data_IF_085213812129
#
_entry.id   IF_085213812129
#
_cell.length_a   1.000
_cell.length_b   1.000
_cell.length_c   1.000
_cell.angle_alpha   90.00
_cell.angle_beta   90.00
_cell.angle_gamma   90.00
#
_symmetry.space_group_name_H-M   'P 1'
#
loop_
_entity.id
_entity.type
_entity.pdbx_description
1 polymer ?
#
# COMPACT_ATOMS: atom_id res chain seq x y z
N UNK A 1 29.85 -43.29 44.99
CA UNK A 1 29.54 -42.96 43.52
C UNK A 1 28.59 -42.95 42.76
N UNK A 2 27.51 -42.74 43.72
CA UNK A 2 26.10 -42.79 43.22
C UNK A 2 25.06 -41.61 43.63
N UNK A 3 25.81 -40.40 43.91
CA UNK A 3 25.19 -38.93 44.52
C UNK A 3 25.28 -38.31 43.68
N UNK A 4 26.01 -38.28 42.39
CA UNK A 4 26.32 -37.12 41.49
C UNK A 4 25.76 -37.50 40.05
N UNK A 5 24.92 -38.52 40.11
CA UNK A 5 24.22 -38.38 38.72
C UNK A 5 22.61 -37.72 38.50
N UNK A 6 21.86 -37.70 40.45
CA UNK A 6 21.06 -37.10 40.06
C UNK A 6 21.35 -35.69 39.84
N UNK A 7 22.38 -34.88 40.22
CA UNK A 7 21.99 -33.18 40.02
C UNK A 7 22.50 -33.06 38.34
N UNK A 8 22.71 -33.72 37.76
CA UNK A 8 23.04 -33.34 36.00
C UNK A 8 22.00 -33.28 35.28
N UNK A 9 20.68 -33.58 35.64
CA UNK A 9 19.01 -34.17 35.09
C UNK A 9 18.44 -32.88 35.36
N UNK A 10 18.24 -31.81 35.79
CA UNK A 10 17.70 -30.17 36.10
C UNK A 10 17.89 -29.14 35.46
N UNK A 11 19.07 -29.15 35.03
CA UNK A 11 19.67 -28.02 34.34
C UNK A 11 19.13 -28.25 32.52
N UNK A 12 18.52 -29.00 32.43
CA UNK A 12 18.03 -29.00 30.55
C UNK A 12 16.92 -28.69 29.90
N UNK A 13 16.20 -27.87 31.24
CA UNK A 13 14.54 -27.15 30.71
C UNK A 13 14.69 -26.02 30.98
N UNK A 14 15.04 -25.08 29.98
CA UNK A 14 14.72 -23.82 30.01
C UNK A 14 15.44 -23.16 28.87
N UNK A 15 15.76 -23.85 27.60
CA UNK A 15 15.59 -22.84 26.29
C UNK A 15 14.76 -23.25 25.23
N UNK A 16 13.67 -23.10 25.23
CA UNK A 16 12.60 -23.73 24.30
C UNK A 16 11.14 -23.07 24.58
N UNK A 17 11.04 -21.70 24.03
CA UNK A 17 10.15 -20.65 23.64
C UNK A 17 10.21 -19.15 23.24
N UNK A 18 10.58 -19.30 22.10
CA UNK A 18 10.12 -18.05 21.25
C UNK A 18 9.82 -17.38 19.92
N UNK A 19 10.10 -18.54 19.23
CA UNK A 19 10.59 -18.60 17.91
C UNK A 19 9.19 -18.71 16.98
N UNK A 20 8.19 -19.41 18.08
CA UNK A 20 6.53 -19.75 17.25
C UNK A 20 5.20 -18.33 16.91
N UNK A 21 5.54 -17.58 17.98
CA UNK A 21 4.45 -16.62 18.10
C UNK A 21 5.14 -15.52 16.65
N UNK A 22 6.40 -15.49 16.11
CA UNK A 22 6.31 -14.32 15.15
C UNK A 22 5.54 -14.96 13.40
N UNK A 23 5.93 -16.40 13.16
CA UNK A 23 5.17 -17.08 12.15
C UNK A 23 3.53 -17.13 12.35
N UNK A 24 2.68 -17.44 13.18
CA UNK A 24 1.31 -17.20 13.39
C UNK A 24 0.85 -15.90 12.81
N UNK A 25 1.51 -14.78 13.38
CA UNK A 25 0.76 -13.61 12.95
C UNK A 25 1.14 -13.02 11.06
N UNK A 26 1.95 -13.65 10.99
CA UNK A 26 2.06 -13.53 9.20
C UNK A 26 1.18 -14.70 8.59
N UNK A 27 0.78 -15.49 9.58
CA UNK A 27 -0.11 -16.38 8.34
C UNK A 27 -1.18 -16.01 8.42
N UNK A 28 -1.74 -15.40 10.01
CA UNK A 28 -3.31 -14.83 10.12
C UNK A 28 -3.49 -14.00 9.18
N UNK A 29 -2.70 -12.47 9.26
CA UNK A 29 -2.74 -11.92 7.84
C UNK A 29 -2.82 -11.88 6.64
N UNK A 30 -2.39 -13.17 5.72
CA UNK A 30 -2.44 -13.72 5.02
C UNK A 30 -3.49 -14.16 5.11
N UNK A 31 -4.35 -15.16 5.29
CA UNK A 31 -4.77 -15.84 5.20
C UNK A 31 -6.55 -15.24 5.29
N UNK A 32 -6.20 -13.76 6.16
CA UNK A 32 -7.66 -13.06 6.02
C UNK A 32 -7.58 -12.47 4.94
N UNK A 33 -6.17 -11.79 4.38
CA UNK A 33 -6.64 -11.18 2.85
C UNK A 33 -6.88 -11.83 1.48
N UNK A 34 -6.65 -13.28 1.61
CA UNK A 34 -7.33 -14.61 0.89
C UNK A 34 -8.24 -14.73 1.01
N UNK A 35 -9.02 -14.89 2.79
CA UNK A 35 -10.56 -15.07 2.41
C UNK A 35 -10.84 -13.27 1.90
N UNK A 36 -10.86 -12.55 2.04
CA UNK A 36 -11.39 -11.34 1.64
C UNK A 36 -11.38 -11.09 0.13
N UNK A 37 -10.29 -11.61 0.02
CA UNK A 37 -10.30 -11.74 -2.06
C UNK A 37 -11.53 -13.09 -2.46
N UNK A 38 -11.68 -13.75 -2.15
CA UNK A 38 -12.91 -14.20 -2.41
C UNK A 38 -14.33 -13.46 -2.20
N UNK A 39 -14.36 -12.68 -1.81
CA UNK A 39 -15.64 -11.76 -1.30
C UNK A 39 -15.66 -10.62 -1.97
N UNK A 40 -16.40 -10.25 -2.52
CA UNK A 40 -16.38 -8.65 -3.38
C UNK A 40 -17.02 -7.90 -2.46
N UNK A 41 -16.50 -6.67 -3.04
CA UNK A 41 -16.94 -5.44 -1.71
C UNK A 41 -17.90 -4.07 -2.66
N UNK A 42 -17.96 -3.07 -2.27
CA UNK A 42 -18.31 -1.89 -3.01
C UNK A 42 -17.39 -0.38 -2.68
N UNK A 43 -16.80 -0.01 -3.77
CA UNK A 43 -15.85 1.34 -3.13
C UNK A 43 -16.67 2.76 -3.89
N UNK A 44 -16.84 3.56 -3.20
CA UNK A 44 -16.25 4.99 -3.39
C UNK A 44 -15.09 5.43 -3.63
N UNK A 45 -14.85 5.64 -5.01
CA UNK A 45 -13.57 6.63 -4.72
C UNK A 45 -14.38 8.08 -4.91
N UNK A 46 -13.50 9.08 -4.16
CA UNK A 46 -13.68 10.45 -4.19
C UNK A 46 -13.10 11.25 -4.65
N UNK A 47 -11.52 10.65 -4.87
CA UNK A 47 -10.88 11.33 -5.34
C UNK A 47 -10.42 10.33 -7.04
N UNK A 48 -10.67 11.06 -7.82
CA UNK A 48 -10.58 10.49 -9.14
C UNK A 48 -9.14 10.93 -10.25
N UNK A 49 -8.94 12.15 -9.86
CA UNK A 49 -8.25 13.53 -10.41
C UNK A 49 -7.49 14.32 -9.80
N UNK A 50 -5.94 14.26 -9.87
CA UNK A 50 -5.34 15.79 -9.67
C UNK A 50 -4.64 16.39 -10.30
N UNK A 51 -4.34 17.89 -9.99
CA UNK A 51 -3.75 18.65 -11.06
C UNK A 51 -2.92 19.20 -9.59
N UNK A 52 -1.69 19.09 -10.13
CA UNK A 52 -0.76 19.44 -9.08
C UNK A 52 -0.34 21.33 -9.23
N UNK A 53 -0.63 22.00 -10.90
CA UNK A 53 -0.74 22.90 -11.23
C UNK A 53 0.67 22.85 -11.73
N UNK A 54 1.85 23.70 -11.36
CA UNK A 54 3.37 24.10 -11.93
C UNK A 54 4.30 23.80 -10.98
N UNK A 55 5.14 22.74 -10.82
CA UNK A 55 6.33 22.53 -10.07
C UNK A 55 7.78 22.40 -11.21
N UNK A 56 8.53 22.65 -10.52
CA UNK A 56 10.13 22.70 -10.99
C UNK A 56 10.57 21.70 -11.19
N UNK A 57 11.07 21.38 -12.70
CA UNK A 57 11.83 19.93 -12.67
C UNK A 57 12.75 19.55 -11.50
N UNK A 58 12.89 18.48 -11.38
CA UNK A 58 13.10 17.26 -10.01
C UNK A 58 12.56 17.71 -9.24
N UNK A 59 11.43 18.45 -8.48
CA UNK A 59 10.44 18.34 -7.17
C UNK A 59 9.90 17.15 -7.35
N UNK A 60 9.34 16.85 -6.47
CA UNK A 60 8.27 15.40 -6.25
C UNK A 60 6.95 15.81 -5.95
N UNK A 61 5.82 15.52 -6.47
CA UNK A 61 4.33 16.01 -6.29
C UNK A 61 4.08 14.47 -5.50
N UNK A 62 3.30 14.73 -4.46
CA UNK A 62 2.64 13.46 -3.58
C UNK A 62 0.86 14.26 -3.44
N UNK A 63 0.35 13.16 -3.97
CA UNK A 63 -1.21 13.14 -3.41
C UNK A 63 -1.88 11.61 -2.57
N UNK A 64 -2.24 11.93 -2.16
CA UNK A 64 -3.26 10.50 -1.71
C UNK A 64 -4.85 10.36 -1.99
N UNK A 65 -5.10 9.76 -3.28
CA UNK A 65 -6.57 9.73 -3.76
C UNK A 65 -7.64 8.68 -2.49
N UNK A 66 -8.40 9.43 -2.19
CA UNK A 66 -8.85 8.69 -0.90
C UNK A 66 -10.51 7.75 -1.88
N UNK A 67 -10.74 7.16 -1.15
CA UNK A 67 -11.51 6.11 -1.37
C UNK A 67 -12.54 5.86 -0.08
N UNK A 68 -13.51 4.89 -0.13
CA UNK A 68 -14.14 4.43 0.85
C UNK A 68 -15.11 3.76 0.75
N UNK A 69 -14.99 1.98 1.70
CA UNK A 69 -15.39 0.76 1.72
C UNK A 69 -16.85 1.33 1.98
N UNK A 70 -17.88 1.12 0.59
CA UNK A 70 -18.70 1.35 0.81
C UNK A 70 -20.20 -0.23 0.82
N UNK A 71 -19.02 -1.17 0.97
CA UNK A 71 -19.61 -2.20 1.04
C UNK A 71 -19.89 -2.72 2.46
N UNK A 72 -19.94 -4.66 2.78
CA UNK A 72 -20.64 -4.90 3.74
C UNK A 72 -19.13 -6.02 4.17
N UNK A 73 -18.30 -6.13 3.31
CA UNK A 73 -17.19 -7.29 3.25
C UNK A 73 -15.82 -5.90 3.54
N UNK A 74 -14.50 -6.88 3.70
CA UNK A 74 -13.18 -5.85 3.64
C UNK A 74 -13.13 -5.60 2.28
N UNK A 75 -12.48 -4.42 1.87
CA UNK A 75 -11.94 -3.74 0.76
C UNK A 75 -10.53 -4.18 1.01
N UNK A 76 -10.08 -5.02 -0.56
CA UNK A 76 -8.10 -5.50 -0.21
C UNK A 76 -7.69 -4.97 -1.84
N UNK A 77 -6.85 -3.90 -1.59
CA UNK A 77 -5.69 -3.24 -2.58
C UNK A 77 -5.32 -4.15 -2.98
N UNK A 78 -5.14 -5.29 -4.00
CA UNK A 78 -3.92 -6.29 -4.49
C UNK A 78 -2.91 -5.34 -5.07
N UNK A 79 -3.15 -4.53 -5.77
CA UNK A 79 -2.22 -3.83 -6.50
C UNK A 79 -2.83 -2.86 -6.53
N UNK A 80 -1.44 -1.21 -7.21
CA UNK A 80 -1.80 -0.03 -7.66
C UNK A 80 -0.12 0.07 -8.52
N UNK A 81 -0.63 0.43 -9.68
CA UNK A 81 0.83 0.54 -10.90
C UNK A 81 0.44 1.88 -11.84
N UNK A 82 1.64 2.45 -11.65
CA UNK A 82 1.65 3.97 -12.71
C UNK A 82 1.44 3.73 -14.13
N UNK A 83 1.28 4.73 -14.79
CA UNK A 83 1.73 4.65 -16.06
C UNK A 83 3.12 4.81 -16.50
N UNK A 84 3.88 4.98 -15.71
CA UNK A 84 5.50 4.75 -15.90
C UNK A 84 6.51 4.67 -14.75
N UNK A 85 7.44 4.14 -14.51
CA UNK A 85 8.47 4.42 -13.24
C UNK A 85 8.71 5.76 -12.72
N UNK A 86 8.18 6.54 -13.09
CA UNK A 86 8.44 8.23 -12.62
C UNK A 86 6.65 8.32 -11.67
N UNK A 87 6.22 7.36 -11.51
CA UNK A 87 4.88 7.51 -10.95
C UNK A 87 4.65 6.51 -9.91
N UNK A 88 5.02 6.42 -8.69
CA UNK A 88 4.74 4.95 -7.91
C UNK A 88 3.92 5.23 -7.17
N UNK A 89 2.63 4.61 -7.45
CA UNK A 89 1.61 4.50 -6.12
C UNK A 89 1.92 3.91 -4.61
N UNK A 90 1.60 3.69 -3.99
CA UNK A 90 1.23 2.53 -2.21
C UNK A 90 0.02 2.37 -2.12
N UNK A 91 -0.06 1.25 -2.31
CA UNK A 91 -1.35 0.65 -1.44
C UNK A 91 -1.14 0.74 0.29
N UNK A 92 -2.82 0.84 0.67
CA UNK A 92 -2.80 0.29 2.14
C UNK A 92 -2.18 -1.23 1.71
N UNK A 93 -1.36 -1.32 3.30
CA UNK A 93 -1.19 -2.82 3.33
C UNK A 93 -1.81 -3.48 4.19
N UNK A 94 -3.48 -3.07 4.90
CA UNK A 94 -4.57 -3.81 5.70
C UNK A 94 -5.37 -3.60 4.83
N UNK A 95 -6.66 -4.32 4.66
CA UNK A 95 -8.08 -5.11 4.29
C UNK A 95 -8.85 -3.02 4.67
N UNK A 96 -9.30 -2.08 4.29
CA UNK A 96 -9.89 -1.79 4.82
C UNK A 96 -11.37 -1.83 5.00
N UNK A 97 -12.16 -1.91 6.24
CA UNK A 97 -13.10 -2.58 6.73
C UNK A 97 -14.26 -1.63 6.51
N UNK A 98 -15.59 -2.11 6.40
CA UNK A 98 -16.74 -1.50 6.22
C UNK A 98 -16.97 -0.03 6.46
N UNK A 99 -17.01 1.02 5.61
CA UNK A 99 -17.35 2.82 6.39
C UNK A 99 -16.07 3.32 6.06
N UNK A 100 -14.89 2.48 6.20
CA UNK A 100 -13.78 3.12 6.62
C UNK A 100 -12.91 3.85 5.06
N UNK A 101 -12.67 4.87 5.42
CA UNK A 101 -11.70 5.58 4.32
C UNK A 101 -10.34 5.20 4.04
N UNK A 102 -10.16 4.55 3.07
CA UNK A 102 -8.88 3.99 2.37
C UNK A 102 -7.44 5.28 1.89
N UNK A 103 -6.61 5.33 1.19
CA UNK A 103 -5.78 5.80 0.29
C UNK A 103 -4.90 5.15 -0.59
N UNK A 104 -4.89 5.60 -1.63
CA UNK A 104 -3.97 5.60 -2.43
C UNK A 104 -2.75 6.66 -2.52
N UNK A 105 -1.45 6.45 -1.78
CA UNK A 105 -0.58 7.78 -1.97
C UNK A 105 0.38 7.04 -3.36
N UNK A 106 0.47 8.70 -3.98
CA UNK A 106 1.02 8.61 -5.40
C UNK A 106 2.11 9.48 -5.38
N UNK A 107 3.31 9.46 -5.57
CA UNK A 107 4.80 10.08 -5.35
C UNK A 107 5.41 10.12 -7.14
N UNK A 108 5.11 11.20 -8.09
CA UNK A 108 5.83 11.90 -8.91
C UNK A 108 6.87 12.70 -9.14
N UNK A 109 7.64 11.73 -9.64
CA UNK A 109 9.07 12.27 -9.78
C UNK A 109 9.20 13.43 -11.52
N UNK A 110 9.17 14.46 -10.93
CA UNK A 110 9.33 15.20 -12.26
C UNK A 110 10.62 15.71 -12.91
N UNK A 111 11.48 14.79 -12.44
CA UNK A 111 12.81 14.46 -13.13
C UNK A 111 13.15 14.70 -14.56
N UNK A 112 13.28 15.53 -15.19
CA UNK A 112 13.70 15.13 -16.93
C UNK A 112 12.56 15.03 -17.46
N UNK A 113 11.16 15.57 -17.58
CA UNK A 113 10.01 15.47 -17.55
C UNK A 113 8.89 17.28 -17.69
N UNK A 114 10.14 18.37 -18.17
CA UNK A 114 9.37 19.61 -18.73
C UNK A 114 8.42 19.49 -19.46
N UNK A 115 7.32 20.05 -19.63
CA UNK A 115 6.43 19.78 -20.33
C UNK A 115 4.75 19.19 -19.63
N UNK A 116 3.93 19.03 -19.95
CA UNK A 116 2.73 18.88 -19.93
C UNK A 116 2.95 17.66 -19.26
N UNK A 117 2.15 17.30 -18.04
CA UNK A 117 2.12 16.02 -17.44
C UNK A 117 1.16 15.56 -17.31
N UNK A 118 0.73 14.34 -17.55
CA UNK A 118 -0.59 13.46 -17.82
C UNK A 118 -0.22 12.24 -17.52
N UNK A 119 -0.52 11.60 -15.88
CA UNK A 119 -0.50 10.33 -15.36
C UNK A 119 -1.37 9.30 -15.35
N UNK A 120 -1.53 8.30 -15.12
CA UNK A 120 -2.44 7.27 -14.42
C UNK A 120 -2.19 6.33 -13.87
N UNK A 121 -2.68 6.10 -12.87
CA UNK A 121 -3.07 4.67 -11.98
C UNK A 121 -4.30 3.56 -11.78
N UNK A 122 -3.57 2.82 -11.79
CA UNK A 122 -4.59 1.58 -12.38
C UNK A 122 -4.74 0.83 -10.76
N UNK A 123 -5.50 0.52 -10.43
CA UNK A 123 -5.88 0.12 -8.89
C UNK A 123 -6.55 -1.53 -9.11
N UNK A 124 -6.06 -2.53 -8.46
CA UNK A 124 -6.98 -3.42 -8.81
C UNK A 124 -6.86 -3.92 -7.50
N UNK A 125 -8.35 -4.72 -7.12
CA UNK A 125 -8.86 -4.92 -5.72
C UNK A 125 -10.17 -6.21 -5.69
N UNK A 126 -10.50 -6.20 -4.76
CA UNK A 126 -11.53 -6.93 -4.67
C UNK A 126 -13.11 -6.62 -4.73
N UNK A 127 -13.12 -4.71 -4.87
CA UNK A 127 -13.89 -4.22 -5.38
C UNK A 127 -15.39 -4.41 -6.49
N UNK A 128 -16.26 -4.65 -6.38
CA UNK A 128 -17.15 -4.29 -7.57
C UNK A 128 -18.42 -3.21 -8.03
N UNK A 129 -18.47 -1.89 -8.55
CA UNK A 129 -17.50 -2.39 -9.46
C UNK A 129 -15.77 -1.74 -9.42
N UNK A 130 -14.76 -1.94 -10.52
CA UNK A 130 -13.61 -1.72 -10.16
C UNK A 130 -13.58 -0.30 -10.12
N UNK A 131 -11.98 -0.06 -9.69
CA UNK A 131 -11.53 1.57 -9.17
C UNK A 131 -11.75 1.83 -10.96
N UNK A 132 -12.07 3.30 -10.89
CA UNK A 132 -12.03 3.94 -11.91
C UNK A 132 -10.55 4.21 -12.03
N UNK A 133 -10.00 4.95 -13.42
CA UNK A 133 -8.20 5.13 -13.27
C UNK A 133 -7.95 6.14 -12.56
N UNK A 134 -7.49 6.63 -11.59
CA UNK A 134 -6.59 7.91 -10.85
C UNK A 134 -6.07 8.30 -11.79
N UNK A 135 -5.97 9.37 -11.96
CA UNK A 135 -5.37 10.46 -13.11
C UNK A 135 -4.76 11.61 -12.34
N UNK A 136 -3.09 12.16 -12.38
CA UNK A 136 -2.33 13.11 -11.84
C UNK A 136 -1.92 13.85 -13.33
N UNK A 137 -2.27 15.49 -13.29
CA UNK A 137 -2.36 16.21 -14.22
C UNK A 137 -1.21 17.58 -13.90
N UNK A 138 -0.80 18.46 -14.15
CA UNK A 138 -0.23 19.50 -14.35
C UNK A 138 0.82 19.76 -15.12
N UNK A 139 1.97 21.02 -15.19
CA UNK A 139 3.03 21.49 -15.61
C UNK A 139 3.94 21.10 -14.91
N UNK A 140 4.67 20.48 -15.52
CA UNK A 140 6.91 20.78 -14.85
C UNK A 140 7.22 22.12 -15.75
N UNK A 141 7.91 22.78 -15.01
CA UNK A 141 8.50 23.82 -15.74
C UNK A 141 10.24 23.83 -15.39
N UNK A 142 11.31 23.89 -16.37
CA UNK A 142 12.36 23.89 -16.72
C UNK A 142 12.92 24.91 -14.61
N UNK A 143 14.22 24.50 -14.66
CA UNK A 143 14.95 25.20 -13.67
C UNK A 143 15.25 26.66 -14.89
N UNK A 144 15.34 27.48 -14.02
CA UNK A 144 15.72 28.70 -14.78
C UNK A 144 17.47 28.95 -14.12
N UNK A 145 18.24 28.58 -15.41
CA UNK A 145 19.68 28.51 -14.68
C UNK A 145 19.89 30.53 -14.74
N UNK A 146 19.33 31.02 -13.81
CA UNK A 146 19.92 32.46 -13.56
C UNK A 146 21.53 32.66 -13.67
N UNK A 147 22.13 32.65 -14.71
CA UNK A 147 23.35 32.89 -14.53
C UNK A 147 23.68 34.26 -13.71
#
# INVERSE_FOLDING_TARGET
MKKYILLLLVTGILISCDSRRKDKISDDATRQTELALQDSTTVAVIDTAYNFGKVTDGEKVEYNYRFKNTGKKPLVIVNASGSCGCTVPQKPEKPILPGEIGFIKVVFDSRGRVGDTHKTVTVSSNAKPEFPQLVLTGEVVGKNNSN
#
